data_IF_132504312061
#
_entry.id   IF_132504312061
#
_cell.length_a   1.000
_cell.length_b   1.000
_cell.length_c   1.000
_cell.angle_alpha   90.00
_cell.angle_beta   90.00
_cell.angle_gamma   90.00
#
_symmetry.space_group_name_H-M   'P 1'
#
loop_
_entity.id
_entity.type
_entity.pdbx_description
1 polymer ?
#
# COMPACT_ATOMS: atom_id res chain seq x y z
N UNK A 1 -15.61 -2.11 -18.72
CA UNK A 1 -14.47 -2.10 -19.92
C UNK A 1 -14.32 -4.02 -19.98
N UNK A 2 -13.76 -4.55 -20.57
CA UNK A 2 -14.12 -6.29 -20.85
C UNK A 2 -12.95 -6.91 -19.60
N UNK A 3 -13.06 -8.00 -19.69
CA UNK A 3 -12.33 -8.77 -18.58
C UNK A 3 -10.95 -8.26 -18.61
N UNK A 4 -10.72 -8.27 -19.69
CA UNK A 4 -9.31 -8.05 -20.05
C UNK A 4 -8.27 -6.68 -19.69
N UNK A 5 -9.46 -5.44 -19.61
CA UNK A 5 -9.35 -3.83 -19.19
C UNK A 5 -9.32 -3.99 -17.78
N UNK A 6 -10.33 -4.37 -17.32
CA UNK A 6 -10.21 -4.56 -16.04
C UNK A 6 -9.01 -5.01 -15.24
N UNK A 7 -8.40 -5.79 -15.87
CA UNK A 7 -7.24 -6.63 -15.31
C UNK A 7 -6.01 -5.58 -15.57
N UNK A 8 -5.50 -4.90 -16.75
CA UNK A 8 -4.91 -4.08 -17.21
C UNK A 8 -5.09 -3.48 -16.34
N UNK A 9 -5.99 -2.50 -15.79
CA UNK A 9 -6.11 -1.30 -14.85
C UNK A 9 -5.71 -1.70 -13.20
N UNK A 10 -6.08 -3.44 -13.19
CA UNK A 10 -5.34 -3.41 -11.59
C UNK A 10 -4.39 -3.34 -11.62
N UNK A 11 -3.55 -3.90 -12.96
CA UNK A 11 -2.12 -3.88 -13.23
C UNK A 11 -1.67 -2.51 -12.81
N UNK A 12 -2.46 -1.69 -13.59
CA UNK A 12 -1.10 -0.38 -13.52
C UNK A 12 -1.89 0.27 -12.10
N UNK A 13 -3.04 0.12 -11.69
CA UNK A 13 -2.97 0.90 -10.29
C UNK A 13 -2.22 0.38 -9.28
N UNK A 14 -1.54 -1.14 -9.23
CA UNK A 14 -0.42 -2.10 -8.36
C UNK A 14 0.77 -1.91 -8.56
N UNK A 15 1.27 -1.50 -9.88
CA UNK A 15 2.18 -0.85 -10.48
C UNK A 15 2.48 0.72 -9.60
N UNK A 16 1.33 1.29 -10.00
CA UNK A 16 1.51 2.79 -9.44
C UNK A 16 1.65 2.84 -7.60
N UNK A 17 0.70 2.00 -7.68
CA UNK A 17 0.80 1.96 -5.62
C UNK A 17 1.86 1.14 -5.01
N UNK A 18 2.69 0.49 -5.88
CA UNK A 18 4.06 0.20 -5.30
C UNK A 18 5.40 0.85 -5.45
N UNK A 19 4.94 1.58 -6.56
CA UNK A 19 6.29 2.76 -7.05
C UNK A 19 6.11 3.50 -5.93
N UNK A 20 4.77 4.37 -5.61
CA UNK A 20 4.43 5.21 -4.63
C UNK A 20 5.03 4.75 -3.25
N UNK A 21 4.88 3.43 -2.95
CA UNK A 21 5.48 2.96 -1.58
C UNK A 21 6.80 3.07 -1.48
N UNK A 22 7.01 2.56 -2.82
CA UNK A 22 9.00 2.09 -2.79
C UNK A 22 9.60 3.55 -2.65
N UNK A 23 8.45 4.92 -3.12
CA UNK A 23 9.63 6.08 -3.07
C UNK A 23 9.61 6.52 -1.64
N UNK A 24 8.98 6.23 -0.30
CA UNK A 24 8.87 5.86 0.92
C UNK A 24 10.07 5.51 2.05
N UNK A 25 11.09 6.04 2.19
CA UNK A 25 12.75 5.41 2.37
C UNK A 25 12.33 4.65 3.65
N UNK A 26 10.90 4.21 4.56
CA UNK A 26 10.89 3.68 5.92
C UNK A 26 10.41 2.23 5.42
N UNK A 27 9.59 2.29 3.90
CA UNK A 27 8.83 1.47 3.37
C UNK A 27 9.68 0.48 2.54
N UNK A 28 9.48 -0.99 2.68
CA UNK A 28 9.75 -1.76 1.65
C UNK A 28 9.03 -2.55 1.08
N UNK A 29 8.88 -2.83 -0.05
CA UNK A 29 7.42 -3.85 -0.49
C UNK A 29 8.44 -4.81 -0.56
N UNK A 30 7.43 -5.72 -0.62
CA UNK A 30 7.88 -7.33 -0.27
C UNK A 30 8.59 -8.18 -1.69
N UNK A 31 7.98 -7.39 -3.17
CA UNK A 31 8.18 -8.04 -4.06
C UNK A 31 9.14 -6.77 -4.96
N UNK A 32 10.17 -7.08 -5.39
CA UNK A 32 10.94 -5.83 -6.13
C UNK A 32 10.97 -6.10 -7.46
N UNK A 33 9.37 -6.59 -8.47
CA UNK A 33 8.90 -6.32 -9.16
C UNK A 33 7.38 -6.08 -8.74
N UNK A 34 7.18 -5.18 -10.18
CA UNK A 34 5.77 -4.05 -10.02
C UNK A 34 4.94 -5.59 -10.02
N UNK A 35 3.68 -5.85 -9.20
CA UNK A 35 2.84 -6.98 -8.82
C UNK A 35 2.00 -7.04 -10.19
N UNK A 36 2.17 -8.64 -10.48
CA UNK A 36 0.91 -8.97 -11.69
C UNK A 36 -0.28 -9.13 -11.19
N UNK A 37 -0.87 -8.58 -10.46
CA UNK A 37 -2.24 -8.41 -9.62
C UNK A 37 -2.14 -7.03 -8.92
N UNK A 38 -3.74 -6.90 -7.94
CA UNK A 38 -4.08 -6.09 -7.05
C UNK A 38 -3.37 -5.71 -6.03
N UNK A 39 -2.54 -6.79 -5.30
CA UNK A 39 -2.17 -7.06 -4.18
C UNK A 39 -0.52 -6.58 -3.81
N UNK A 40 -0.49 -5.45 -3.03
CA UNK A 40 1.02 -5.20 -2.73
C UNK A 40 0.85 -5.58 -1.42
N UNK A 41 1.94 -6.09 -0.77
CA UNK A 41 2.74 -6.53 0.43
C UNK A 41 4.24 -5.75 0.82
N UNK A 42 4.24 -5.01 2.02
CA UNK A 42 5.71 -4.28 2.12
C UNK A 42 5.31 -4.11 4.00
N UNK A 43 6.43 -3.92 4.04
CA UNK A 43 7.05 -3.70 5.77
C UNK A 43 7.52 -2.08 6.05
N UNK A 44 7.19 -1.96 7.03
CA UNK A 44 7.44 -0.48 7.35
C UNK A 44 8.95 -0.58 8.42
N UNK A 45 10.04 -0.29 8.40
CA UNK A 45 11.17 0.24 9.39
C UNK A 45 10.52 0.97 9.89
N UNK A 46 9.92 0.89 11.27
CA UNK A 46 9.67 2.44 11.94
C UNK A 46 9.50 1.68 13.56
N UNK A 47 9.38 2.30 14.54
CA UNK A 47 9.28 2.16 16.06
C UNK A 47 8.12 1.61 15.89
N UNK A 48 6.93 1.84 15.48
CA UNK A 48 5.67 1.40 15.36
C UNK A 48 5.77 -0.01 14.94
N UNK A 49 4.76 -0.75 15.62
CA UNK A 49 3.90 -2.02 14.77
C UNK A 49 3.08 -1.78 14.13
N UNK A 50 2.91 -2.53 12.83
CA UNK A 50 2.48 -2.45 11.86
C UNK A 50 1.36 -2.95 11.77
N UNK A 51 0.40 -3.67 12.70
CA UNK A 51 -0.96 -3.29 13.23
C UNK A 51 -1.12 -1.89 14.11
N UNK A 52 -0.63 -1.35 14.68
CA UNK A 52 -0.52 0.32 14.79
C UNK A 52 -0.70 1.28 13.97
N UNK A 53 0.15 0.98 12.83
CA UNK A 53 0.23 1.62 11.37
C UNK A 53 -1.04 1.66 10.70
N UNK A 54 -1.68 0.11 10.87
CA UNK A 54 -2.84 -0.16 9.94
C UNK A 54 -4.09 0.50 10.86
N UNK A 55 -4.26 0.37 11.92
CA UNK A 55 -5.22 0.89 12.78
C UNK A 55 -5.11 2.53 12.85
N UNK A 56 -4.23 3.25 12.63
CA UNK A 56 -4.63 4.35 12.39
C UNK A 56 -4.38 4.86 10.79
N UNK A 57 -4.56 4.00 9.72
CA UNK A 57 -4.67 4.21 8.44
C UNK A 57 -5.99 3.72 8.31
N UNK A 58 -6.64 2.91 8.95
CA UNK A 58 -8.19 2.66 8.97
C UNK A 58 -8.93 4.04 9.66
N UNK A 59 -8.78 4.40 10.76
CA UNK A 59 -9.00 5.74 11.18
C UNK A 59 -9.29 6.84 10.57
N UNK A 60 -7.98 6.87 9.08
CA UNK A 60 -7.92 7.84 8.28
C UNK A 60 -8.86 7.53 7.16
N UNK A 61 -9.22 6.21 6.93
CA UNK A 61 -10.84 5.47 5.78
C UNK A 61 -9.63 4.81 4.90
N UNK A 62 -8.44 4.07 5.20
CA UNK A 62 -7.95 3.76 4.23
C UNK A 62 -7.52 2.34 5.09
N UNK A 63 -8.84 1.06 4.95
CA UNK A 63 -8.64 -0.20 4.68
C UNK A 63 -7.68 -1.07 4.53
N UNK A 64 -7.09 -1.26 5.22
CA UNK A 64 -5.30 -1.88 4.84
C UNK A 64 -5.62 -3.77 6.03
N UNK A 65 -5.22 -4.54 5.72
CA UNK A 65 -4.38 -5.65 6.37
C UNK A 65 -3.04 -6.02 6.65
N UNK A 66 -2.99 -6.17 8.11
CA UNK A 66 -1.42 -6.53 8.56
C UNK A 66 -1.75 -8.45 8.49
N UNK A 67 -0.67 -9.19 7.53
CA UNK A 67 -0.31 -10.38 7.87
C UNK A 67 0.74 -10.28 9.38
N UNK A 68 0.47 -11.46 9.81
CA UNK A 68 1.05 -12.10 10.47
C UNK A 68 2.48 -12.83 10.23
N UNK A 69 2.36 -13.39 8.82
CA UNK A 69 3.47 -14.54 8.37
C UNK A 69 3.50 -14.29 7.07
N UNK A 70 4.62 -13.24 6.57
CA UNK A 70 5.70 -12.62 6.73
C UNK A 70 4.55 -11.21 7.47
N UNK A 71 5.76 -10.98 8.80
CA UNK A 71 4.64 -9.51 9.80
C UNK A 71 5.20 -8.35 8.70
N UNK A 72 3.82 -8.12 7.75
CA UNK A 72 3.89 -7.16 6.53
C UNK A 72 2.09 -6.48 7.01
N UNK A 73 2.15 -5.27 6.01
CA UNK A 73 1.03 -4.80 5.66
C UNK A 73 0.51 -5.22 4.56
N UNK A 74 -0.47 -5.79 4.10
CA UNK A 74 -1.20 -5.88 2.34
C UNK A 74 -1.73 -4.43 2.43
N UNK A 75 -2.15 -3.69 0.79
CA UNK A 75 -2.85 -3.21 0.30
C UNK A 75 -3.27 -3.66 -0.92
N UNK A 76 -4.65 -3.35 -0.69
CA UNK A 76 -5.42 -4.31 -2.64
C UNK A 76 -5.70 -3.06 -3.13
N UNK A 77 -5.22 -3.15 -4.26
CA UNK A 77 -5.60 -2.20 -5.17
C UNK A 77 -6.55 -2.66 -6.14
N UNK A 78 -7.64 -1.95 -6.85
CA UNK A 78 -8.68 -2.24 -7.86
C UNK A 78 -8.54 -1.31 -9.10
N UNK A 79 -9.68 -2.29 -9.74
CA UNK A 79 -9.92 -1.64 -11.08
C UNK A 79 -10.90 -0.12 -10.90
N UNK A 80 -11.69 -0.03 -9.59
CA UNK A 80 -12.08 1.05 -9.16
C UNK A 80 -11.24 2.40 -7.98
N UNK A 81 -9.80 1.88 -7.88
CA UNK A 81 -8.80 2.36 -6.92
C UNK A 81 -8.50 3.74 -8.45
N UNK A 82 -7.99 4.71 -7.73
CA UNK A 82 -7.77 5.93 -8.03
C UNK A 82 -6.18 6.73 -8.02
N UNK A 83 -5.44 7.17 -8.74
CA UNK A 83 -4.59 7.42 -8.60
C UNK A 83 -4.33 8.17 -7.22
N UNK A 84 -5.37 9.59 -7.19
CA UNK A 84 -5.88 10.03 -5.89
C UNK A 84 -5.45 9.34 -4.20
N UNK A 85 -6.20 8.26 -4.47
CA UNK A 85 -6.85 7.49 -3.49
C UNK A 85 -5.27 6.97 -3.02
N UNK A 86 -4.10 6.17 -4.34
CA UNK A 86 -2.97 6.29 -3.65
C UNK A 86 -1.92 7.15 -3.17
N UNK A 87 -2.10 8.12 -3.66
CA UNK A 87 -1.24 9.25 -3.53
C UNK A 87 -1.44 9.66 -1.68
N UNK A 88 -3.01 9.26 -2.04
CA UNK A 88 -3.40 10.01 -0.10
C UNK A 88 -2.59 9.01 0.71
N UNK A 89 -2.96 7.69 0.36
CA UNK A 89 -2.25 6.84 0.96
C UNK A 89 -0.53 6.48 1.49
N UNK A 90 0.11 7.21 0.06
CA UNK A 90 1.49 7.26 0.55
C UNK A 90 1.72 8.19 1.53
N UNK A 91 1.07 9.52 1.10
CA UNK A 91 0.92 10.65 2.27
C UNK A 91 0.63 10.78 3.35
N UNK A 92 0.02 9.76 3.58
CA UNK A 92 -0.91 9.31 5.03
C UNK A 92 0.11 8.03 5.84
N UNK A 93 0.59 7.45 5.09
CA UNK A 93 2.01 6.57 5.58
C UNK A 93 3.23 7.46 5.88
N UNK A 94 3.63 8.25 5.08
CA UNK A 94 4.66 9.27 5.43
C UNK A 94 4.50 10.28 6.83
N UNK A 95 3.03 10.50 7.08
CA UNK A 95 2.75 11.68 8.30
C UNK A 95 2.49 10.48 9.12
N UNK A 96 1.79 9.36 9.38
CA UNK A 96 1.95 8.48 10.73
C UNK A 96 3.44 8.10 10.97
N UNK A 97 4.91 8.35 9.83
CA UNK A 97 5.74 7.92 10.28
C UNK A 97 6.67 9.12 10.93
N UNK A 98 6.42 10.18 10.37
CA UNK A 98 6.99 11.62 10.87
C UNK A 98 6.18 12.05 12.19
N UNK A 99 4.99 11.31 12.48
CA UNK A 99 4.41 11.76 14.02
C UNK A 99 5.28 10.54 14.45
N UNK A 100 5.90 9.91 14.25
CA UNK A 100 6.61 8.81 15.28
C UNK A 100 7.85 9.34 15.27
N UNK A 101 8.61 9.84 15.56
CA UNK A 101 10.30 10.41 15.43
C UNK A 101 9.40 11.49 16.63
#
# INVERSE_FOLDING_TARGET
>A
GTSAERYAKICEMSAYCWQSLNNIPAVTCLKNTPPESGLISFTVNSALSHKKIVATLEKRGFCLRTLTYPNCIRACTHYFTSHAEIDELAIAIQTILDEAI
#
